data_IF_068301381699
#
_entry.id   IF_068301381699
#
_cell.length_a   1.000
_cell.length_b   1.000
_cell.length_c   1.000
_cell.angle_alpha   90.00
_cell.angle_beta   90.00
_cell.angle_gamma   90.00
#
_symmetry.space_group_name_H-M   'P 1'
#
loop_
_entity.id
_entity.type
_entity.pdbx_description
1 polymer ?
#
# COMPACT_ATOMS: atom_id res chain seq x y z
N UNK A 1 -13.35 13.14 3.76
CA UNK A 1 -13.18 11.85 3.81
C UNK A 1 -14.27 10.79 3.72
N UNK A 2 -15.41 10.71 4.57
CA UNK A 2 -16.67 10.54 4.19
C UNK A 2 -16.57 10.08 2.69
N UNK A 3 -16.33 10.93 1.37
CA UNK A 3 -16.75 10.76 0.06
C UNK A 3 -15.79 9.68 -1.05
N UNK A 4 -15.03 9.31 0.06
CA UNK A 4 -13.73 8.20 -0.74
C UNK A 4 -14.56 7.08 -0.42
N UNK A 5 -15.47 6.66 1.03
CA UNK A 5 -15.55 5.44 1.78
C UNK A 5 -17.22 4.78 1.26
N UNK A 6 -17.75 6.19 0.75
CA UNK A 6 -19.16 6.23 1.03
C UNK A 6 -20.18 4.86 0.29
N UNK A 7 -19.47 4.24 -0.38
CA UNK A 7 -20.23 3.25 -1.08
C UNK A 7 -19.70 1.72 -0.40
N UNK A 8 -18.78 1.56 0.67
CA UNK A 8 -18.84 0.13 1.09
C UNK A 8 -19.57 0.20 2.47
N UNK A 9 -20.84 -0.23 1.74
CA UNK A 9 -21.96 -0.47 3.00
C UNK A 9 -22.15 -1.67 3.79
N UNK A 10 -21.40 -2.89 2.88
CA UNK A 10 -21.59 -3.98 3.57
C UNK A 10 -20.10 -5.05 3.42
N UNK A 11 -18.64 -4.44 3.39
CA UNK A 11 -17.40 -5.03 3.28
C UNK A 11 -16.86 -4.48 4.74
N UNK A 12 -17.04 -5.23 5.64
CA UNK A 12 -15.83 -5.57 6.95
C UNK A 12 -15.28 -6.43 7.55
N UNK A 13 -14.56 -6.88 6.97
CA UNK A 13 -13.95 -7.74 7.29
C UNK A 13 -13.20 -8.12 8.86
N UNK A 14 -12.10 -8.82 8.54
CA UNK A 14 -11.52 -9.03 10.22
C UNK A 14 -11.05 -8.17 11.16
N UNK A 15 -10.70 -7.06 10.22
CA UNK A 15 -10.47 -5.60 10.90
C UNK A 15 -11.74 -5.10 11.84
N UNK A 16 -12.64 -5.53 11.75
CA UNK A 16 -13.92 -4.83 12.88
C UNK A 16 -13.25 -5.97 13.90
N UNK A 17 -12.77 -6.89 14.16
CA UNK A 17 -12.01 -7.42 15.32
C UNK A 17 -11.05 -7.28 16.04
N UNK A 18 -10.42 -7.42 14.81
CA UNK A 18 -8.53 -7.15 14.70
C UNK A 18 -8.10 -5.75 14.93
N UNK A 19 -8.99 -4.73 13.95
CA UNK A 19 -8.59 -3.28 14.10
C UNK A 19 -7.64 -3.46 12.64
N UNK A 20 -7.07 -2.34 11.92
CA UNK A 20 -5.68 -2.54 11.83
C UNK A 20 -4.82 -1.53 12.90
N UNK A 21 -3.63 -1.04 12.73
CA UNK A 21 -2.79 -0.36 13.85
C UNK A 21 -3.12 0.86 13.67
N UNK A 22 -2.96 1.54 14.18
CA UNK A 22 -3.49 3.24 13.09
C UNK A 22 -2.45 3.29 12.55
N UNK A 23 -1.01 3.07 13.26
CA UNK A 23 -0.04 3.52 12.33
C UNK A 23 0.23 2.87 10.59
N UNK A 24 -0.02 2.04 10.66
CA UNK A 24 -0.44 1.11 9.21
C UNK A 24 -0.62 1.92 8.16
N UNK A 25 -1.71 2.21 7.80
CA UNK A 25 -1.96 3.07 6.76
C UNK A 25 -1.20 4.70 7.02
N UNK A 26 -1.16 4.97 7.66
CA UNK A 26 -0.50 6.27 7.72
C UNK A 26 1.42 5.41 7.17
N UNK A 27 1.55 4.63 7.74
CA UNK A 27 3.42 4.38 6.69
C UNK A 27 3.04 4.09 5.18
N UNK A 28 1.75 3.23 5.26
CA UNK A 28 2.30 2.83 3.55
C UNK A 28 1.84 4.20 2.75
N UNK A 29 0.97 5.11 3.58
CA UNK A 29 0.84 6.70 3.15
C UNK A 29 1.74 7.05 2.21
N UNK A 30 2.42 7.38 3.38
CA UNK A 30 3.75 7.94 3.20
C UNK A 30 4.74 7.46 2.44
N UNK A 31 5.24 5.90 2.03
CA UNK A 31 6.14 5.16 1.05
C UNK A 31 5.24 5.77 -0.13
N UNK A 32 3.63 5.49 -0.06
CA UNK A 32 2.72 5.85 -1.52
C UNK A 32 3.46 7.51 -2.01
N UNK A 33 3.80 8.40 -0.78
CA UNK A 33 3.58 9.75 -1.63
C UNK A 33 5.55 9.75 -1.69
N UNK A 34 6.12 9.06 -1.20
CA UNK A 34 7.22 9.30 -1.26
C UNK A 34 7.68 8.40 -2.81
N UNK A 35 7.22 7.75 -3.51
CA UNK A 35 6.48 6.92 -4.73
C UNK A 35 6.51 7.80 -6.05
N UNK A 36 5.41 8.82 -5.29
CA UNK A 36 4.78 10.08 -6.14
C UNK A 36 5.79 10.83 -6.29
N UNK A 37 7.14 11.08 -5.54
CA UNK A 37 7.57 12.41 -5.37
C UNK A 37 9.00 12.14 -6.33
N UNK A 38 8.83 10.47 -6.35
CA UNK A 38 10.20 9.67 -7.35
C UNK A 38 9.45 10.09 -8.45
N UNK A 39 8.28 9.73 -9.12
CA UNK A 39 7.45 9.45 -10.50
C UNK A 39 7.74 11.20 -11.29
N UNK A 40 6.94 12.12 -10.36
CA UNK A 40 6.84 13.61 -10.58
C UNK A 40 8.43 14.43 -10.91
N UNK A 41 9.14 13.95 -10.29
CA UNK A 41 10.81 14.80 -10.04
C UNK A 41 11.91 14.25 -10.69
N UNK A 42 11.23 12.69 -11.56
CA UNK A 42 12.36 11.91 -12.40
C UNK A 42 13.89 11.52 -11.39
N UNK A 43 13.37 11.36 -10.11
CA UNK A 43 14.90 11.61 -9.25
C UNK A 43 14.44 9.97 -8.77
N UNK A 44 15.41 9.23 -8.57
CA UNK A 44 15.53 8.10 -7.73
C UNK A 44 14.86 6.83 -8.46
N UNK A 45 14.75 5.64 -8.15
CA UNK A 45 13.88 4.62 -9.12
C UNK A 45 12.73 4.12 -8.38
N UNK A 46 11.63 4.48 -9.28
CA UNK A 46 10.65 3.90 -8.96
C UNK A 46 9.93 2.42 -8.86
N UNK A 47 9.32 2.09 -7.65
CA UNK A 47 8.84 0.75 -7.40
C UNK A 47 8.33 -0.03 -8.67
N UNK A 48 8.85 -0.05 -9.72
CA UNK A 48 8.05 -0.53 -11.28
C UNK A 48 7.90 -2.11 -11.10
N UNK A 49 6.75 -3.01 -11.52
CA UNK A 49 7.18 -4.24 -11.58
C UNK A 49 7.48 -5.10 -10.41
N UNK A 50 7.16 -4.09 -9.44
CA UNK A 50 7.69 -4.66 -7.90
C UNK A 50 6.89 -4.34 -6.55
N UNK A 51 6.85 -5.19 -5.53
CA UNK A 51 5.69 -4.90 -4.21
C UNK A 51 6.20 -4.87 -3.02
N UNK A 52 6.69 -4.14 -2.32
CA UNK A 52 6.80 -4.03 -1.22
C UNK A 52 5.73 -4.38 -0.62
N UNK A 53 5.97 -5.43 0.40
CA UNK A 53 5.55 -5.98 1.55
C UNK A 53 6.57 -6.25 2.76
N UNK A 54 5.56 -5.32 3.81
CA UNK A 54 5.74 -4.84 5.17
C UNK A 54 4.91 -5.84 6.00
N UNK A 55 5.57 -6.16 6.97
CA UNK A 55 5.10 -6.80 8.19
C UNK A 55 5.62 -6.05 9.28
N UNK A 56 4.42 -4.86 9.91
CA UNK A 56 4.66 -3.92 10.60
C UNK A 56 5.19 -4.83 12.32
N UNK A 57 4.52 -6.32 12.26
CA UNK A 57 4.37 -6.47 13.41
C UNK A 57 6.07 -7.13 14.09
N UNK A 58 6.62 -7.97 12.89
CA UNK A 58 8.36 -8.26 12.90
C UNK A 58 8.94 -7.40 12.58
N UNK A 59 8.65 -6.30 11.73
CA UNK A 59 9.57 -5.33 10.79
C UNK A 59 10.42 -6.06 9.92
N UNK A 60 9.84 -6.85 9.11
CA UNK A 60 10.33 -7.16 8.00
C UNK A 60 10.04 -6.89 6.71
N UNK A 61 10.70 -5.96 5.71
CA UNK A 61 10.58 -5.66 4.50
C UNK A 61 11.07 -6.48 3.35
N UNK A 62 10.12 -6.88 2.56
CA UNK A 62 10.46 -7.82 1.26
C UNK A 62 10.00 -7.43 -0.04
N UNK A 63 10.86 -7.27 -0.77
CA UNK A 63 10.53 -7.14 -2.42
C UNK A 63 10.19 -7.90 -3.04
N UNK A 64 9.20 -7.91 -3.47
CA UNK A 64 8.47 -9.28 -4.24
C UNK A 64 8.77 -8.80 -6.18
N UNK A 65 9.04 -9.15 -6.71
CA UNK A 65 8.91 -9.29 -8.28
C UNK A 65 7.41 -9.37 -8.65
N UNK A 66 6.31 -8.49 -9.09
CA UNK A 66 5.68 -8.69 -10.09
C UNK A 66 6.00 -9.59 -11.12
N UNK A 67 5.94 -10.60 -11.92
CA UNK A 67 5.73 -10.92 -12.89
C UNK A 67 4.80 -10.64 -14.31
N UNK A 68 4.84 -10.52 -15.25
CA UNK A 68 3.70 -9.86 -16.35
C UNK A 68 3.00 -11.29 -16.79
N UNK A 69 1.85 -11.22 -16.20
CA UNK A 69 0.62 -11.87 -17.00
C UNK A 69 0.11 -11.22 -17.93
N UNK A 70 0.70 -12.05 -19.13
CA UNK A 70 0.29 -11.44 -20.16
C UNK A 70 -1.66 -11.87 -20.21
N UNK A 71 -2.23 -10.99 -20.81
CA UNK A 71 -3.89 -10.94 -20.94
C UNK A 71 -4.72 -10.56 -19.95
N UNK A 72 -5.12 -9.22 -20.10
CA UNK A 72 -6.48 -8.92 -19.64
C UNK A 72 -7.37 -8.57 -20.72
#
# INVERSE_FOLDING_TARGET
IQIIYQNCKDSKGLEIKLGNPSFTPAIIASLQVAEVCKLLTGQGTPLRKKMLFINLLDMEVDQIEIGQTISC
#
